data_IF_043181354746
#
_entry.id   IF_043181354746
#
_cell.length_a   1.000
_cell.length_b   1.000
_cell.length_c   1.000
_cell.angle_alpha   90.00
_cell.angle_beta   90.00
_cell.angle_gamma   90.00
#
_symmetry.space_group_name_H-M   'P 1'
#
loop_
_entity.id
_entity.type
_entity.pdbx_description
1 polymer ?
#
# COMPACT_ATOMS: atom_id res chain seq x y z
N UNK A 1 -2.29 -0.09 19.88
CA UNK A 1 -0.98 -0.11 19.84
C UNK A 1 -0.72 1.22 19.70
N UNK A 2 0.17 1.96 20.65
CA UNK A 2 0.15 3.31 20.72
C UNK A 2 0.85 4.15 19.23
N UNK A 3 0.92 5.28 18.72
CA UNK A 3 1.28 5.48 17.47
C UNK A 3 2.55 5.33 17.31
N UNK A 4 3.49 5.56 18.13
CA UNK A 4 4.97 5.58 18.12
C UNK A 4 5.33 3.95 18.30
N UNK A 5 4.45 3.16 18.92
CA UNK A 5 4.47 1.98 18.91
C UNK A 5 4.59 1.24 17.56
N UNK A 6 3.16 1.86 16.54
CA UNK A 6 2.98 1.33 15.46
C UNK A 6 3.78 1.40 14.44
N UNK A 7 4.25 3.27 14.44
CA UNK A 7 5.45 3.42 14.04
C UNK A 7 6.98 2.89 13.55
N UNK A 8 7.21 2.45 15.18
CA UNK A 8 8.41 1.58 15.19
C UNK A 8 8.44 0.02 14.48
N UNK A 9 7.09 -0.36 14.64
CA UNK A 9 6.70 -1.99 14.24
C UNK A 9 6.47 -1.88 12.65
N UNK A 10 6.30 -0.41 12.13
CA UNK A 10 6.13 -0.59 10.82
C UNK A 10 7.54 -0.34 10.48
N UNK A 11 8.90 -0.11 10.78
CA UNK A 11 9.99 0.25 10.11
C UNK A 11 10.68 -1.15 10.32
N UNK A 12 10.39 -2.21 11.28
CA UNK A 12 10.57 -3.22 11.60
C UNK A 12 9.95 -4.20 10.96
N UNK A 13 9.15 -3.72 9.98
CA UNK A 13 8.34 -4.83 8.93
C UNK A 13 7.41 -5.21 9.28
N UNK A 14 6.98 -5.04 10.69
CA UNK A 14 5.36 -5.79 10.83
C UNK A 14 4.37 -5.42 10.11
N UNK A 15 3.50 -6.10 8.98
CA UNK A 15 1.88 -5.67 8.28
C UNK A 15 1.57 -5.00 8.82
N UNK A 16 1.27 -5.00 10.73
CA UNK A 16 0.58 -4.83 11.40
C UNK A 16 0.58 -3.94 12.21
N UNK A 17 1.39 -3.46 12.13
CA UNK A 17 2.68 -2.45 12.51
C UNK A 17 2.26 -0.96 11.05
N UNK A 18 2.43 -1.22 10.07
CA UNK A 18 2.34 -0.69 9.19
C UNK A 18 0.70 -0.25 9.03
N UNK A 19 -0.55 -1.16 8.54
CA UNK A 19 -1.59 -0.83 8.39
C UNK A 19 -1.87 0.09 9.93
N UNK A 20 -1.30 0.22 11.12
CA UNK A 20 -1.76 1.03 12.10
C UNK A 20 -1.09 2.25 11.77
N UNK A 21 -0.21 2.42 11.74
CA UNK A 21 0.71 3.79 11.39
C UNK A 21 0.12 4.65 10.26
N UNK A 22 -0.19 4.01 8.99
CA UNK A 22 -1.09 4.54 7.93
C UNK A 22 -2.53 5.09 8.19
N UNK A 23 -3.16 4.68 9.44
CA UNK A 23 -4.43 4.50 9.71
C UNK A 23 -4.56 5.77 11.06
N UNK A 24 -3.47 6.21 11.33
CA UNK A 24 -2.94 7.21 12.23
C UNK A 24 -2.50 8.64 11.47
N UNK A 25 -1.88 8.09 10.34
CA UNK A 25 -1.53 9.53 9.46
C UNK A 25 -2.81 9.68 9.43
N UNK A 26 -3.69 9.13 8.06
CA UNK A 26 -5.14 9.53 7.45
C UNK A 26 -5.85 10.00 8.67
N UNK A 27 -6.15 10.00 9.76
CA UNK A 27 -6.82 10.01 10.97
C UNK A 27 -6.35 11.84 11.27
N UNK A 28 -5.08 11.83 10.71
CA UNK A 28 -4.24 13.06 11.10
C UNK A 28 -4.09 13.08 12.91
N UNK A 29 -4.07 11.61 13.41
CA UNK A 29 -3.39 11.69 14.62
C UNK A 29 -1.97 11.75 15.06
N UNK A 30 -0.79 11.57 14.11
CA UNK A 30 -0.01 12.05 14.26
C UNK A 30 0.30 13.30 13.43
N UNK A 31 0.85 14.41 13.78
CA UNK A 31 1.03 15.50 14.00
C UNK A 31 2.45 15.57 12.36
N UNK A 32 4.02 15.25 13.03
CA UNK A 32 5.36 15.22 12.21
C UNK A 32 5.45 13.39 12.30
N UNK A 33 5.32 13.00 11.43
CA UNK A 33 6.52 11.84 11.04
C UNK A 33 7.62 11.36 11.32
N UNK A 34 7.98 11.31 12.48
CA UNK A 34 9.80 11.28 13.03
C UNK A 34 9.83 9.73 12.69
N UNK A 35 10.96 9.47 11.57
CA UNK A 35 11.22 8.14 11.44
C UNK A 35 11.98 7.48 12.88
N UNK A 36 11.89 6.51 13.34
CA UNK A 36 12.77 6.26 14.69
C UNK A 36 14.47 6.54 14.25
N UNK A 37 14.64 7.15 16.03
CA UNK A 37 15.78 6.95 15.53
C UNK A 37 17.05 6.84 15.14
N UNK A 38 16.67 5.10 15.01
CA UNK A 38 17.43 3.88 14.26
C UNK A 38 17.25 3.79 12.95
N UNK A 39 16.61 4.42 12.41
CA UNK A 39 15.97 4.35 11.10
C UNK A 39 17.03 5.00 10.30
N UNK A 40 17.58 3.89 9.13
CA UNK A 40 18.57 4.73 8.40
C UNK A 40 18.10 4.22 7.39
N UNK A 41 17.73 5.70 6.45
CA UNK A 41 17.25 6.07 5.13
C UNK A 41 18.07 4.65 4.29
N UNK A 42 17.26 3.97 3.06
CA UNK A 42 18.02 3.32 2.31
C UNK A 42 18.03 4.33 1.24
N UNK A 43 19.14 3.96 0.69
CA UNK A 43 19.56 4.78 -0.62
C UNK A 43 18.77 5.24 -1.49
N UNK A 44 18.80 6.43 -1.63
CA UNK A 44 17.27 6.93 -2.73
C UNK A 44 16.88 6.01 -3.45
N UNK A 45 17.59 4.82 -4.07
CA UNK A 45 17.13 4.14 -5.41
C UNK A 45 17.07 2.58 -5.09
N UNK A 46 16.68 2.35 -3.83
CA UNK A 46 15.82 1.16 -3.24
C UNK A 46 14.50 1.15 -3.80
N UNK A 47 13.66 1.94 -3.50
CA UNK A 47 12.54 2.05 -4.37
C UNK A 47 12.11 2.65 -5.96
N UNK A 48 11.09 2.36 -6.27
CA UNK A 48 10.16 3.34 -7.49
C UNK A 48 8.55 2.98 -7.24
N UNK A 49 7.97 4.40 -7.51
CA UNK A 49 6.84 4.93 -7.56
C UNK A 49 6.22 5.07 -9.02
N UNK A 50 4.94 4.50 -8.80
CA UNK A 50 4.72 4.20 -10.38
C UNK A 50 2.94 4.63 -10.19
N UNK A 51 2.49 5.47 -10.39
CA UNK A 51 1.38 6.52 -10.86
C UNK A 51 0.53 5.95 -12.07
N UNK A 52 -0.56 5.47 -11.55
CA UNK A 52 -1.47 4.80 -12.70
C UNK A 52 -2.71 5.54 -12.66
N UNK A 53 -2.97 6.23 -13.74
CA UNK A 53 -4.92 6.88 -13.70
C UNK A 53 -5.36 6.60 -15.16
N UNK A 54 -6.57 7.05 -15.33
CA UNK A 54 -7.00 6.33 -16.52
C UNK A 54 -9.04 6.33 -16.11
N UNK A 55 -9.49 7.27 -17.50
CA UNK A 55 -10.87 6.82 -17.16
C UNK A 55 -11.72 5.64 -16.68
N UNK A 56 -12.74 5.45 -16.04
CA UNK A 56 -13.69 4.20 -15.26
C UNK A 56 -13.26 3.42 -16.51
N UNK A 57 -13.42 1.91 -16.49
CA UNK A 57 -13.46 1.19 -17.51
C UNK A 57 -12.21 0.83 -18.86
N UNK A 58 -11.18 2.05 -18.70
CA UNK A 58 -10.44 1.49 -19.89
C UNK A 58 -9.10 0.42 -19.28
N UNK A 59 -9.51 -0.35 -18.33
CA UNK A 59 -8.58 -1.31 -18.14
C UNK A 59 -7.55 -1.35 -17.73
N UNK A 60 -7.63 -0.26 -16.54
CA UNK A 60 -6.65 -0.03 -15.38
C UNK A 60 -6.21 -0.93 -14.41
N UNK A 61 -7.57 -1.79 -13.75
CA UNK A 61 -7.17 -2.88 -12.91
C UNK A 61 -6.70 -4.05 -13.43
N UNK A 62 -6.73 -4.39 -15.08
CA UNK A 62 -6.36 -5.21 -15.50
C UNK A 62 -4.83 -5.00 -15.81
N UNK A 63 -4.34 -4.19 -16.37
CA UNK A 63 -3.32 -3.94 -16.63
C UNK A 63 -2.04 -3.30 -15.55
N UNK A 64 -2.51 -3.22 -13.63
CA UNK A 64 -1.95 -3.00 -12.91
C UNK A 64 -2.04 -4.71 -12.61
N UNK A 65 -3.16 -5.23 -12.55
CA UNK A 65 -2.63 -6.97 -12.21
C UNK A 65 -1.61 -7.69 -12.66
N UNK A 66 -1.72 -7.16 -14.18
CA UNK A 66 -0.30 -7.55 -14.97
C UNK A 66 0.96 -7.40 -14.40
N UNK A 67 0.72 -6.03 -14.26
CA UNK A 67 2.51 -5.28 -13.71
C UNK A 67 2.96 -6.31 -12.33
N UNK A 68 1.74 -6.59 -11.32
CA UNK A 68 1.97 -6.54 -10.16
C UNK A 68 2.47 -8.43 -10.26
N UNK A 69 1.66 -9.26 -10.83
CA UNK A 69 2.43 -10.07 -11.18
C UNK A 69 3.72 -10.56 -12.00
N UNK A 70 3.89 -9.72 -12.70
CA UNK A 70 4.95 -10.03 -13.39
C UNK A 70 6.28 -9.44 -12.21
N UNK A 71 6.09 -8.55 -11.95
CA UNK A 71 7.37 -8.11 -10.90
C UNK A 71 7.31 -9.04 -9.63
N UNK A 72 6.02 -9.73 -8.64
CA UNK A 72 5.85 -10.91 -7.76
C UNK A 72 6.59 -11.88 -8.27
N UNK A 73 6.67 -12.35 -9.99
CA UNK A 73 7.36 -13.25 -10.47
C UNK A 73 9.11 -13.19 -10.24
N UNK A 74 9.67 -11.75 -10.21
CA UNK A 74 10.98 -11.45 -10.61
C UNK A 74 11.56 -11.10 -8.88
N UNK A 75 10.35 -11.47 -7.76
CA UNK A 75 10.55 -11.82 -6.63
C UNK A 75 10.54 -9.75 -5.77
N UNK A 76 10.42 -9.27 -6.65
CA UNK A 76 10.03 -7.87 -5.86
C UNK A 76 8.55 -7.55 -4.80
N UNK A 77 9.13 -6.91 -4.13
CA UNK A 77 8.31 -6.43 -2.56
C UNK A 77 7.23 -5.36 -3.38
N UNK A 78 5.70 -5.38 -3.16
CA UNK A 78 5.04 -4.19 -4.13
C UNK A 78 4.34 -3.52 -2.72
N UNK A 79 3.88 -2.73 -2.88
CA UNK A 79 2.92 -2.12 -2.15
C UNK A 79 1.90 -1.26 -2.87
N UNK A 80 0.90 -1.23 -3.10
CA UNK A 80 -0.51 -0.55 -3.85
C UNK A 80 -1.25 0.21 -2.69
N UNK A 81 -1.06 1.25 -3.19
CA UNK A 81 -1.85 2.86 -2.58
C UNK A 81 -3.35 3.24 -3.63
N UNK A 82 -4.51 2.20 -3.09
CA UNK A 82 -5.49 2.50 -4.04
C UNK A 82 -6.33 3.70 -3.36
N UNK A 83 -6.26 5.21 -4.30
CA UNK A 83 -6.94 6.21 -4.11
C UNK A 83 -8.18 6.47 -4.88
N UNK A 84 -9.14 5.91 -4.74
CA UNK A 84 -10.72 5.74 -5.26
C UNK A 84 -11.20 7.73 -4.62
N UNK A 85 -11.74 8.38 -5.02
CA UNK A 85 -12.52 9.31 -4.55
C UNK A 85 -13.93 9.09 -4.25
N UNK A 86 -14.28 8.92 -3.44
CA UNK A 86 -15.80 8.35 -3.01
C UNK A 86 -16.58 8.24 -4.24
N UNK A 87 -16.94 6.91 -4.82
CA UNK A 87 -18.30 6.74 -6.15
C UNK A 87 -19.31 6.83 -4.80
N UNK A 88 -20.01 8.13 -5.61
CA UNK A 88 -21.32 8.20 -5.08
C UNK A 88 -22.68 7.10 -4.99
N UNK A 89 -22.21 6.14 -6.44
CA UNK A 89 -22.71 5.16 -6.57
C UNK A 89 -22.74 3.83 -6.36
N UNK A 90 -21.58 3.32 -5.61
CA UNK A 90 -21.61 2.18 -5.35
C UNK A 90 -21.38 1.68 -4.02
N UNK A 91 -21.01 2.71 -2.70
CA UNK A 91 -21.01 2.04 -1.20
C UNK A 91 -18.94 1.72 -1.39
N UNK A 92 -18.19 1.75 -2.17
CA UNK A 92 -16.71 1.42 -2.23
C UNK A 92 -16.12 0.17 -3.41
N UNK A 93 -15.56 1.20 -4.27
CA UNK A 93 -14.70 0.13 -5.05
C UNK A 93 -13.67 -0.79 -4.61
N UNK A 94 -13.56 -0.40 -3.57
CA UNK A 94 -12.17 -0.76 -2.75
C UNK A 94 -12.40 -2.47 -2.65
N UNK A 95 -13.33 -2.96 -2.56
CA UNK A 95 -14.11 -4.69 -2.92
C UNK A 95 -13.86 -5.22 -3.96
N UNK A 96 -13.67 -4.23 -4.98
CA UNK A 96 -14.50 -4.96 -6.42
C UNK A 96 -13.24 -4.94 -7.55
N UNK A 97 -11.99 -4.35 -6.61
CA UNK A 97 -10.33 -4.14 -7.25
C UNK A 97 -9.49 -5.29 -6.07
N UNK A 98 -10.32 -5.93 -4.64
CA UNK A 98 -9.59 -6.88 -4.20
C UNK A 98 -9.82 -8.29 -4.82
N UNK A 99 -11.43 -8.28 -5.09
CA UNK A 99 -11.86 -9.44 -5.45
C UNK A 99 -10.84 -9.98 -6.72
N UNK A 100 -10.41 -9.09 -7.59
CA UNK A 100 -9.90 -9.76 -8.71
C UNK A 100 -8.41 -10.24 -8.76
N UNK A 101 -7.48 -9.68 -7.34
CA UNK A 101 -6.58 -9.71 -6.79
C UNK A 101 -5.97 -10.83 -6.00
N UNK A 102 -6.84 -11.93 -6.44
CA UNK A 102 -6.64 -13.11 -5.26
C UNK A 102 -5.39 -14.38 -5.21
N UNK A 103 -4.61 -14.01 -5.80
CA UNK A 103 -3.23 -14.36 -5.75
C UNK A 103 -2.27 -12.77 -4.75
N UNK A 104 -2.72 -12.49 -4.41
CA UNK A 104 -1.71 -11.47 -4.18
C UNK A 104 -1.81 -11.09 -2.04
N UNK A 105 -3.25 -11.72 -1.75
CA UNK A 105 -3.67 -11.49 -0.54
C UNK A 105 -2.60 -12.22 0.79
N UNK A 106 -2.26 -13.40 -0.18
CA UNK A 106 -1.41 -15.02 0.13
C UNK A 106 0.09 -14.90 0.17
N UNK A 107 0.29 -13.48 -0.13
CA UNK A 107 1.91 -13.85 -0.72
C UNK A 107 2.45 -12.52 0.26
N UNK A 108 3.31 -12.65 1.48
CA UNK A 108 4.23 -11.82 2.19
C UNK A 108 4.48 -10.57 1.45
N UNK A 109 4.78 -10.93 0.25
CA UNK A 109 5.36 -9.52 -0.90
C UNK A 109 4.63 -8.52 -1.14
N UNK A 110 3.20 -8.64 -0.86
CA UNK A 110 2.45 -7.59 -1.49
C UNK A 110 1.51 -6.61 -0.39
N UNK A 111 1.57 -5.56 -0.37
CA UNK A 111 0.67 -4.63 0.56
C UNK A 111 -0.24 -4.00 0.26
N UNK A 112 -1.41 -3.84 0.38
CA UNK A 112 -2.47 -3.34 -0.41
C UNK A 112 -3.11 -2.05 0.61
N UNK A 113 -3.14 -1.13 0.43
CA UNK A 113 -4.33 -0.43 1.27
C UNK A 113 -5.03 0.57 0.51
#
# INVERSE_FOLDING_TARGET
MEPNVAMQAAFDGSRRGLARALSYIENNQIGQIDPPSNYIPSDENEWHVLGVTGAPGVGKSCLVDKIIQHWIEQGHKIAILAVDPTSPVTGGALLGDRLRMSNSDGEDNVYFR
#
